data_IF_486351625852
#
_entry.id   IF_486351625852
#
_cell.length_a   1.000
_cell.length_b   1.000
_cell.length_c   1.000
_cell.angle_alpha   90.00
_cell.angle_beta   90.00
_cell.angle_gamma   90.00
#
_symmetry.space_group_name_H-M   'P 1'
#
loop_
_entity.id
_entity.type
_entity.pdbx_description
1 polymer ?
#
# COMPACT_ATOMS: atom_id res chain seq x y z
N UNK A 1 14.55 -47.91 2.17
CA UNK A 1 13.87 -46.83 2.31
C UNK A 1 14.49 -45.53 1.94
N UNK A 2 14.79 -45.44 1.18
CA UNK A 2 15.91 -43.72 1.27
C UNK A 2 15.49 -42.78 -0.24
N UNK A 3 14.95 -43.85 -1.22
CA UNK A 3 14.93 -43.03 -2.34
C UNK A 3 13.55 -42.02 -2.23
N UNK A 4 12.05 -42.81 -2.14
CA UNK A 4 11.00 -41.88 -1.93
C UNK A 4 11.13 -40.57 -1.24
N UNK A 5 12.21 -40.85 -0.44
CA UNK A 5 11.89 -39.41 0.53
C UNK A 5 12.56 -38.11 0.03
N UNK A 6 13.58 -38.61 -1.56
CA UNK A 6 14.28 -37.56 -1.99
C UNK A 6 13.29 -36.83 -2.82
N UNK A 7 12.12 -37.84 -3.85
CA UNK A 7 11.39 -37.49 -4.55
C UNK A 7 10.48 -36.28 -3.90
N UNK A 8 9.90 -36.60 -3.16
CA UNK A 8 9.13 -35.71 -1.57
C UNK A 8 9.52 -34.22 -2.26
N UNK A 9 10.62 -34.19 -1.72
CA UNK A 9 11.39 -32.93 -1.55
C UNK A 9 11.32 -32.33 -2.71
N UNK A 10 11.74 -33.11 -3.95
CA UNK A 10 12.21 -32.34 -5.31
C UNK A 10 10.65 -31.82 -5.72
N UNK A 11 9.52 -32.09 -5.51
CA UNK A 11 8.55 -31.88 -5.63
C UNK A 11 7.86 -30.61 -5.01
N UNK A 12 8.15 -30.32 -3.44
CA UNK A 12 7.53 -29.41 -2.90
C UNK A 12 8.72 -28.06 -3.25
N UNK A 13 9.81 -28.37 -4.15
CA UNK A 13 10.43 -26.78 -4.15
C UNK A 13 10.16 -26.32 -5.51
N UNK A 14 9.06 -26.96 -6.39
CA UNK A 14 8.71 -26.66 -8.03
C UNK A 14 7.36 -25.53 -7.77
N UNK A 15 7.34 -26.13 -6.44
CA UNK A 15 5.82 -25.00 -5.78
C UNK A 15 5.69 -23.86 -5.46
N UNK A 16 7.22 -22.98 -4.76
CA UNK A 16 7.23 -21.95 -4.42
C UNK A 16 6.88 -20.79 -5.57
N UNK A 17 6.00 -20.29 -5.71
CA UNK A 17 5.37 -19.08 -6.37
C UNK A 17 6.37 -18.21 -6.02
N UNK A 18 7.12 -17.59 -7.69
CA UNK A 18 8.08 -16.36 -7.08
C UNK A 18 7.86 -15.51 -6.16
N UNK A 19 8.80 -15.76 -5.25
CA UNK A 19 8.82 -14.73 -3.94
C UNK A 19 9.37 -13.43 -4.42
N UNK A 20 7.93 -12.59 -4.82
CA UNK A 20 8.59 -11.21 -5.33
C UNK A 20 9.15 -10.81 -3.69
N UNK A 21 10.62 -10.59 -3.58
CA UNK A 21 10.92 -9.61 -2.78
C UNK A 21 9.98 -8.81 -2.02
N UNK A 22 9.46 -8.45 -1.24
CA UNK A 22 8.67 -7.71 -0.05
C UNK A 22 9.73 -5.99 -0.37
N UNK A 23 10.54 -6.05 -0.91
CA UNK A 23 10.73 -4.18 -1.63
C UNK A 23 10.08 -4.24 -2.68
N UNK A 24 9.42 -2.92 -2.12
CA UNK A 24 8.68 -2.21 -3.29
C UNK A 24 9.74 -1.79 -4.17
N UNK A 25 9.44 -1.16 -5.28
CA UNK A 25 10.27 -0.07 -6.00
C UNK A 25 9.98 0.95 -5.61
N UNK A 26 10.61 1.97 -5.73
CA UNK A 26 11.18 3.41 -5.09
C UNK A 26 9.83 4.52 -5.40
N UNK A 27 8.89 3.84 -6.53
CA UNK A 27 7.43 4.66 -7.48
C UNK A 27 6.45 3.74 -6.33
N UNK A 28 6.74 2.87 -6.01
CA UNK A 28 5.42 2.17 -5.83
C UNK A 28 5.49 2.23 -4.22
N UNK A 29 6.54 2.34 -3.58
CA UNK A 29 6.67 2.78 -2.01
C UNK A 29 6.62 4.39 -1.93
N UNK A 30 6.89 5.23 -3.00
CA UNK A 30 5.90 6.56 -3.08
C UNK A 30 4.54 6.71 -3.10
N UNK A 31 4.20 5.73 -3.84
CA UNK A 31 2.83 5.40 -4.22
C UNK A 31 1.73 4.90 -2.92
N UNK A 32 2.14 3.80 -2.25
CA UNK A 32 1.97 3.54 -1.25
C UNK A 32 1.59 4.78 0.21
N UNK A 33 3.02 5.67 0.35
CA UNK A 33 2.69 6.81 1.07
C UNK A 33 1.53 7.75 0.71
N UNK A 34 1.29 7.83 -1.08
CA UNK A 34 0.37 9.00 -1.17
C UNK A 34 -1.38 8.34 -1.16
N UNK A 35 -1.34 7.07 -1.13
CA UNK A 35 -2.50 6.06 -0.71
C UNK A 35 -3.02 6.15 0.65
N UNK A 36 -1.75 6.12 1.53
CA UNK A 36 -2.13 6.41 3.07
C UNK A 36 -2.85 7.87 3.46
N UNK A 37 -2.26 8.75 2.14
CA UNK A 37 -2.93 10.27 2.63
C UNK A 37 -4.74 10.51 2.34
N UNK A 38 -4.61 9.73 0.63
CA UNK A 38 -5.66 9.53 0.51
C UNK A 38 -6.89 8.36 1.30
N UNK A 39 -6.32 7.61 1.87
CA UNK A 39 -7.21 6.85 3.37
C UNK A 39 -7.05 7.55 4.66
N UNK A 40 -6.47 8.48 4.72
CA UNK A 40 -6.61 9.49 5.92
C UNK A 40 -7.60 10.47 5.26
N UNK A 41 -7.45 10.91 4.36
CA UNK A 41 -8.92 12.13 3.98
C UNK A 41 -10.22 11.43 3.95
N UNK A 42 -10.53 10.18 3.50
CA UNK A 42 -11.19 9.71 3.14
C UNK A 42 -11.82 8.91 4.85
N UNK A 43 -11.13 8.95 5.72
CA UNK A 43 -11.53 8.68 7.12
C UNK A 43 -12.13 9.83 7.61
N UNK A 44 -11.47 10.89 7.56
CA UNK A 44 -12.02 12.30 8.30
C UNK A 44 -13.03 12.98 7.22
N UNK A 45 -13.77 11.80 6.52
CA UNK A 45 -14.87 12.35 5.52
C UNK A 45 -14.91 13.67 4.77
N UNK A 46 -12.98 13.79 4.34
CA UNK A 46 -13.06 15.29 3.46
C UNK A 46 -13.35 14.60 1.96
N UNK A 47 -13.27 13.23 1.22
CA UNK A 47 -13.60 12.54 0.41
C UNK A 47 -14.91 11.99 -0.08
N UNK A 48 -15.89 12.17 -0.74
CA UNK A 48 -16.84 11.90 -1.33
C UNK A 48 -16.41 10.18 -1.59
N UNK A 49 -16.48 9.21 -2.25
CA UNK A 49 -16.72 8.12 -2.67
C UNK A 49 -16.35 8.04 -4.38
N UNK A 50 -16.75 8.89 -4.77
CA UNK A 50 -16.30 9.45 -6.44
C UNK A 50 -15.02 9.87 -6.22
N UNK A 51 -14.77 10.92 -5.37
CA UNK A 51 -13.53 11.62 -5.20
C UNK A 51 -12.37 10.66 -4.87
N UNK A 52 -12.62 9.76 -3.90
CA UNK A 52 -12.10 8.78 -3.33
C UNK A 52 -11.33 7.72 -4.73
N UNK A 53 -12.63 7.32 -5.11
CA UNK A 53 -12.38 6.31 -6.52
C UNK A 53 -11.60 7.04 -7.26
N UNK A 54 -11.47 8.43 -7.51
CA UNK A 54 -11.02 9.35 -8.79
C UNK A 54 -9.21 9.31 -8.39
N UNK A 55 -9.08 9.47 -6.98
CA UNK A 55 -7.87 10.07 -6.44
C UNK A 55 -7.13 8.34 -6.73
N UNK A 56 -8.26 7.09 -6.39
CA UNK A 56 -7.14 5.80 -6.14
C UNK A 56 -6.65 5.65 -7.48
N UNK A 57 -7.88 5.74 -8.26
CA UNK A 57 -7.69 5.35 -9.71
C UNK A 57 -6.01 6.02 -10.08
N UNK A 58 -6.57 7.32 -10.23
CA UNK A 58 -5.01 8.31 -10.76
C UNK A 58 -3.79 8.08 -10.25
N UNK A 59 -3.74 7.54 -8.44
CA UNK A 59 -2.67 7.29 -8.34
C UNK A 59 -1.84 5.80 -8.77
N UNK A 60 -2.69 5.04 -9.41
CA UNK A 60 -2.45 3.68 -9.81
C UNK A 60 -1.94 3.43 -11.02
N UNK A 61 -2.67 4.41 -11.76
CA UNK A 61 -2.51 4.34 -13.09
C UNK A 61 -1.22 4.16 -13.40
N UNK A 62 -0.64 3.70 -14.28
CA UNK A 62 0.35 2.87 -14.72
C UNK A 62 1.40 1.90 -13.99
N UNK A 63 0.58 1.10 -12.76
CA UNK A 63 0.84 0.20 -12.11
C UNK A 63 0.39 -1.26 -12.85
N UNK A 64 0.85 -2.30 -13.12
CA UNK A 64 0.40 -3.64 -13.04
C UNK A 64 -0.70 -3.60 -11.70
N UNK A 65 -1.39 -5.24 -12.01
CA UNK A 65 -2.41 -5.62 -11.23
C UNK A 65 -1.74 -5.89 -9.80
N UNK A 66 -0.46 -6.65 -9.72
CA UNK A 66 0.55 -7.34 -8.95
C UNK A 66 1.10 -6.29 -8.14
N UNK A 67 1.40 -5.01 -8.75
CA UNK A 67 2.09 -3.74 -8.17
C UNK A 67 0.92 -3.11 -7.17
N UNK A 68 -0.30 -3.08 -8.22
CA UNK A 68 -1.61 -2.14 -7.00
C UNK A 68 -1.66 -2.89 -5.87
N UNK A 69 -1.59 -4.19 -6.02
CA UNK A 69 -2.49 -4.98 -4.86
C UNK A 69 -1.26 -4.68 -3.51
N UNK A 70 0.32 -4.46 -4.41
CA UNK A 70 1.57 -4.22 -3.20
C UNK A 70 1.37 -2.93 -2.56
N UNK A 71 1.20 -1.96 -3.47
CA UNK A 71 1.26 -0.50 -2.98
C UNK A 71 -0.53 -0.62 -2.16
N UNK A 72 -1.42 -1.10 -2.36
CA UNK A 72 -2.42 -1.07 -1.23
C UNK A 72 -2.50 -1.76 -0.05
N UNK A 73 -1.67 -2.94 -0.09
CA UNK A 73 -1.18 -3.35 1.20
C UNK A 73 -0.40 -2.63 1.94
N UNK A 74 0.38 -2.32 0.91
CA UNK A 74 1.70 -1.57 1.88
C UNK A 74 0.98 0.07 2.70
N UNK A 75 -0.22 0.83 2.25
CA UNK A 75 -0.82 1.72 2.08
C UNK A 75 -1.31 1.66 3.33
N UNK A 76 -2.50 0.43 3.73
CA UNK A 76 -2.86 0.03 4.98
C UNK A 76 -1.60 0.02 5.55
N UNK A 77 -0.66 -1.19 5.76
CA UNK A 77 0.08 -1.16 6.74
C UNK A 77 0.79 -0.05 7.35
N UNK A 78 1.05 0.54 6.29
CA UNK A 78 1.14 2.24 6.88
C UNK A 78 0.13 3.33 7.76
N UNK A 79 -0.98 3.40 7.35
CA UNK A 79 -1.72 3.75 7.92
C UNK A 79 -2.27 2.99 9.38
N UNK A 80 -2.60 1.83 9.39
CA UNK A 80 -2.35 0.85 10.93
C UNK A 80 -1.12 1.02 11.31
N UNK A 81 0.13 1.77 11.28
CA UNK A 81 0.85 2.03 11.66
C UNK A 81 0.89 3.13 12.60
N UNK A 82 0.21 4.18 11.53
CA UNK A 82 -0.05 5.45 11.91
C UNK A 82 -1.08 5.33 13.01
N UNK A 83 -2.14 4.67 13.02
CA UNK A 83 -3.39 4.70 14.20
C UNK A 83 -2.79 3.97 15.23
N UNK A 84 -1.48 2.88 15.35
CA UNK A 84 -0.70 2.33 16.45
C UNK A 84 -0.94 3.23 17.59
N UNK A 85 -1.59 2.72 18.54
CA UNK A 85 -1.64 3.33 20.14
C UNK A 85 -2.50 4.25 20.03
N UNK A 86 -3.13 4.96 18.87
CA UNK A 86 -3.85 5.66 18.89
C UNK A 86 -5.59 5.37 19.76
N UNK A 87 -6.17 6.31 20.58
CA UNK A 87 -7.40 6.17 21.33
C UNK A 87 -8.22 5.33 20.19
N UNK A 88 -9.59 4.86 20.18
CA UNK A 88 -10.18 4.80 19.46
C UNK A 88 -11.49 5.55 19.38
N UNK A 89 -11.29 6.94 19.90
CA UNK A 89 -12.18 8.01 20.31
C UNK A 89 -12.02 8.62 18.89
N UNK A 90 -13.25 8.87 18.33
CA UNK A 90 -13.36 9.90 16.98
C UNK A 90 -12.54 11.28 17.06
N UNK A 91 -11.98 11.74 18.05
CA UNK A 91 -11.46 12.77 18.67
C UNK A 91 -10.00 12.67 18.38
N UNK A 92 -8.99 11.49 18.70
CA UNK A 92 -7.91 11.00 18.98
C UNK A 92 -7.47 10.17 17.84
N UNK A 93 -8.30 10.00 17.13
CA UNK A 93 -8.21 9.46 15.61
C UNK A 93 -8.41 10.67 14.53
N UNK A 94 -8.79 11.46 14.61
CA UNK A 94 -9.36 12.88 13.38
C UNK A 94 -7.91 13.35 14.15
N UNK A 95 -7.69 13.80 15.15
CA UNK A 95 -6.60 14.60 15.48
C UNK A 95 -5.39 13.92 15.04
N UNK A 96 -4.86 12.57 15.17
CA UNK A 96 -4.16 11.51 14.30
C UNK A 96 -3.95 12.37 12.88
N UNK A 97 -4.76 11.80 12.53
CA UNK A 97 -5.59 12.39 10.62
C UNK A 97 -4.97 13.19 10.13
N UNK A 98 -5.37 14.12 10.85
CA UNK A 98 -4.98 15.84 10.87
C UNK A 98 -3.81 15.97 10.35
N UNK A 99 -2.84 15.89 12.06
CA UNK A 99 -1.56 16.35 11.98
C UNK A 99 -1.03 14.99 11.50
N UNK A 100 -1.24 13.99 9.96
CA UNK A 100 -0.71 13.25 9.02
C UNK A 100 -0.61 13.71 7.77
N UNK A 101 -2.02 15.00 7.45
CA UNK A 101 -2.18 14.90 6.60
C UNK A 101 -1.49 16.73 6.67
N UNK A 102 -1.32 16.92 7.47
CA UNK A 102 -0.50 18.35 7.58
C UNK A 102 1.30 18.24 7.59
N UNK A 103 1.34 16.81 7.84
CA UNK A 103 3.08 16.78 7.56
C UNK A 103 3.43 16.44 6.12
N UNK A 104 4.66 16.92 6.29
CA UNK A 104 5.16 16.85 4.71
C UNK A 104 5.16 15.07 3.69
N UNK A 105 4.39 14.65 4.47
CA UNK A 105 4.23 12.97 4.03
C UNK A 105 3.15 13.53 2.85
N UNK A 106 2.40 14.19 2.94
CA UNK A 106 1.06 14.41 1.78
C UNK A 106 1.58 15.89 0.99
N UNK A 107 2.53 16.50 1.01
CA UNK A 107 3.05 17.71 0.17
C UNK A 107 3.46 17.35 -0.80
N UNK A 108 3.81 16.31 -1.39
CA UNK A 108 4.76 15.36 -2.50
C UNK A 108 3.89 16.11 -3.46
N UNK A 109 4.39 16.63 -4.96
CA UNK A 109 3.34 16.58 -6.26
C UNK A 109 3.44 15.19 -6.95
N UNK A 110 2.26 14.51 -7.18
CA UNK A 110 2.23 13.32 -7.59
C UNK A 110 2.84 12.90 -9.09
N UNK A 111 4.25 12.65 -8.61
CA UNK A 111 5.11 12.16 -10.19
C UNK A 111 4.42 10.89 -11.01
N UNK A 112 4.22 11.30 -12.01
CA UNK A 112 3.76 10.84 -13.25
C UNK A 112 4.96 10.00 -13.26
N UNK A 113 4.81 8.31 -13.05
CA UNK A 113 5.95 7.45 -13.80
C UNK A 113 5.49 7.12 -15.41
N UNK A 114 6.37 7.36 -16.26
CA UNK A 114 6.22 7.03 -17.69
C UNK A 114 6.97 5.94 -17.30
N UNK A 115 6.27 4.54 -17.61
CA UNK A 115 7.46 3.46 -17.64
C UNK A 115 7.39 3.46 -19.07
N UNK A 116 8.87 3.61 -19.94
CA UNK A 116 9.24 3.41 -21.04
C UNK A 116 9.35 1.70 -21.44
N UNK A 117 8.13 1.11 -22.11
CA UNK A 117 8.48 -0.63 -22.60
C UNK A 117 9.58 -1.03 -23.05
#
# INVERSE_FOLDING_TARGET
MSITRRYLLAILLACAPGASALSLAPEEFAASRQMACVLARQSLGQLSDEEYGAMTHSLLDGFDEQERDSILAKALGYYDGLMFEVDDSNDAVNLRLQDFLASNTCGSDYRSVTVSL
#
